data_IF_517982082951
#
_entry.id   IF_517982082951
#
_cell.length_a   1.000
_cell.length_b   1.000
_cell.length_c   1.000
_cell.angle_alpha   90.00
_cell.angle_beta   90.00
_cell.angle_gamma   90.00
#
_symmetry.space_group_name_H-M   'P 1'
#
loop_
_entity.id
_entity.type
_entity.pdbx_description
1 polymer ?
#
# COMPACT_ATOMS: atom_id res chain seq x y z
N UNK A 1 21.20 -15.84 36.49
CA UNK A 1 21.11 -15.87 34.51
C UNK A 1 19.91 -16.07 34.11
N UNK A 2 18.98 -15.10 33.95
CA UNK A 2 17.68 -15.48 33.54
C UNK A 2 17.27 -14.11 33.01
N UNK A 3 16.86 -14.11 31.31
CA UNK A 3 16.85 -13.06 30.85
C UNK A 3 15.11 -13.19 30.76
N UNK A 4 14.25 -12.34 31.97
CA UNK A 4 12.95 -12.45 31.64
C UNK A 4 12.60 -11.55 30.73
N UNK A 5 12.36 -11.74 29.67
CA UNK A 5 11.67 -11.23 28.63
C UNK A 5 10.41 -10.14 29.15
N UNK A 6 10.96 -9.04 28.83
CA UNK A 6 10.09 -7.93 29.10
C UNK A 6 8.49 -7.71 28.45
N UNK A 7 7.44 -8.13 29.02
CA UNK A 7 6.45 -7.74 27.95
C UNK A 7 6.26 -6.59 27.42
N UNK A 8 5.43 -6.86 26.42
CA UNK A 8 5.42 -5.22 26.01
C UNK A 8 4.53 -4.49 26.86
N UNK A 9 4.93 -3.13 27.36
CA UNK A 9 4.18 -2.29 27.89
C UNK A 9 2.64 -2.30 27.69
N UNK A 10 2.05 -2.08 28.62
CA UNK A 10 0.35 -1.85 28.10
C UNK A 10 0.35 -0.84 27.06
N UNK A 11 1.04 0.40 27.20
CA UNK A 11 1.00 1.72 26.76
C UNK A 11 1.32 1.46 25.08
N UNK A 12 2.12 0.84 24.84
CA UNK A 12 2.25 0.14 23.60
C UNK A 12 1.54 -0.81 23.02
N UNK A 13 0.59 -1.36 23.55
CA UNK A 13 -0.45 -1.79 22.50
C UNK A 13 -1.89 -0.76 22.71
N UNK A 14 -1.80 0.46 23.45
CA UNK A 14 -3.15 1.17 23.06
C UNK A 14 -2.23 2.10 21.81
N UNK A 15 -1.21 2.16 21.88
CA UNK A 15 -0.65 3.31 20.93
C UNK A 15 -0.61 2.39 19.34
N UNK A 16 -0.09 1.45 19.36
CA UNK A 16 -0.83 0.45 18.33
C UNK A 16 -1.80 0.26 17.56
N UNK A 17 -3.03 -0.49 18.32
CA UNK A 17 -4.57 -0.11 18.30
C UNK A 17 -5.22 1.36 17.52
N UNK A 18 -5.03 2.06 18.56
CA UNK A 18 -4.91 3.87 18.30
C UNK A 18 -4.47 4.24 16.67
N UNK A 19 -3.38 3.80 16.49
CA UNK A 19 -2.90 3.89 14.93
C UNK A 19 -3.48 3.17 13.92
N UNK A 20 -3.89 1.82 14.39
CA UNK A 20 -4.64 0.97 13.23
C UNK A 20 -6.01 1.19 13.17
N UNK A 21 -6.70 2.36 13.94
CA UNK A 21 -8.05 2.65 14.10
C UNK A 21 -8.10 3.89 13.12
N UNK A 22 -6.99 4.81 13.84
CA UNK A 22 -7.31 6.09 12.91
C UNK A 22 -6.84 6.16 11.54
N UNK A 23 -5.93 5.03 10.83
CA UNK A 23 -6.09 4.57 9.78
C UNK A 23 -7.06 3.99 9.00
N UNK A 24 -7.98 3.35 9.46
CA UNK A 24 -9.49 2.36 9.12
C UNK A 24 -10.60 3.58 8.99
N UNK A 25 -10.47 4.76 10.36
CA UNK A 25 -11.36 6.12 9.86
C UNK A 25 -10.58 6.86 8.45
N UNK A 26 -9.64 6.88 8.78
CA UNK A 26 -9.19 7.77 7.38
C UNK A 26 -9.08 7.33 5.89
N UNK A 27 -8.57 6.18 5.67
CA UNK A 27 -8.47 5.31 4.50
C UNK A 27 -9.64 3.86 4.13
N UNK A 28 -10.66 4.53 4.97
CA UNK A 28 -11.54 2.76 4.69
C UNK A 28 -11.71 2.05 3.12
N UNK A 29 -11.86 3.30 2.19
CA UNK A 29 -11.90 2.72 0.80
C UNK A 29 -10.33 1.97 0.60
N UNK A 30 -9.12 2.70 0.95
CA UNK A 30 -8.30 1.63 0.34
C UNK A 30 -7.95 0.46 1.17
N UNK A 31 -8.32 0.24 2.75
CA UNK A 31 -8.47 -1.19 3.13
C UNK A 31 -9.45 -1.63 2.55
N UNK A 32 -10.57 -1.16 2.15
CA UNK A 32 -12.06 -2.53 1.30
C UNK A 32 -11.28 -3.08 0.26
N UNK A 33 -10.57 -1.66 -0.95
CA UNK A 33 -9.87 -2.65 -1.68
C UNK A 33 -8.86 -3.35 -1.57
N UNK A 34 -8.03 -3.28 -0.79
CA UNK A 34 -6.89 -4.29 -0.45
C UNK A 34 -7.45 -5.41 0.26
N UNK A 35 -8.43 -5.57 0.96
CA UNK A 35 -9.41 -6.64 1.23
C UNK A 35 -9.83 -7.26 0.08
N UNK A 36 -10.49 -6.83 -0.67
CA UNK A 36 -10.80 -6.86 -2.00
C UNK A 36 -10.30 -7.85 -2.66
N UNK A 37 -8.77 -7.14 -2.22
CA UNK A 37 -7.59 -7.78 -3.43
C UNK A 37 -7.31 -8.85 -2.68
N UNK A 38 -7.18 -8.67 -1.56
CA UNK A 38 -6.49 -9.90 -0.81
C UNK A 38 -7.49 -11.37 -0.92
N UNK A 39 -8.76 -11.11 -0.72
CA UNK A 39 -9.81 -12.70 -0.80
C UNK A 39 -10.00 -12.97 -1.88
N UNK A 40 -9.43 -12.07 -3.27
CA UNK A 40 -9.77 -12.32 -4.58
C UNK A 40 -8.46 -13.19 -5.11
N UNK A 41 -7.08 -12.66 -3.90
CA UNK A 41 -6.14 -13.93 -4.29
C UNK A 41 -5.77 -15.14 -3.95
N UNK A 42 -6.54 -14.58 -2.79
CA UNK A 42 -6.86 -16.17 -1.63
C UNK A 42 -7.87 -17.02 -2.21
N UNK A 43 -8.85 -17.12 -3.03
CA UNK A 43 -10.04 -17.75 -3.71
C UNK A 43 -9.30 -18.17 -4.83
N UNK A 44 -8.49 -17.11 -5.63
CA UNK A 44 -7.37 -17.45 -6.75
C UNK A 44 -6.74 -18.73 -6.38
N UNK A 45 -5.74 -18.64 -5.81
CA UNK A 45 -4.96 -19.83 -5.11
C UNK A 45 -6.03 -21.07 -5.00
N UNK A 46 -6.58 -20.73 -4.25
CA UNK A 46 -7.73 -21.91 -3.78
C UNK A 46 -8.31 -22.56 -5.20
N UNK A 47 -9.14 -22.15 -6.18
CA UNK A 47 -9.48 -22.71 -7.50
C UNK A 47 -8.37 -23.21 -8.43
N UNK A 48 -7.11 -22.65 -7.97
CA UNK A 48 -6.27 -23.07 -9.08
C UNK A 48 -4.99 -24.08 -8.54
N UNK A 49 -5.85 -25.30 -7.64
CA UNK A 49 -5.32 -25.71 -6.59
C UNK A 49 -3.90 -25.99 -6.24
N UNK A 50 -3.25 -24.35 -5.75
CA UNK A 50 -2.15 -23.99 -5.53
C UNK A 50 -1.30 -24.05 -6.69
N UNK A 51 -0.68 -24.63 -7.47
CA UNK A 51 0.01 -24.77 -8.80
C UNK A 51 0.15 -23.83 -9.27
N UNK A 52 -1.14 -23.46 -9.97
CA UNK A 52 -1.13 -22.20 -11.35
C UNK A 52 -1.82 -20.79 -10.82
N UNK A 53 -1.33 -19.92 -10.55
CA UNK A 53 -1.75 -18.84 -10.77
C UNK A 53 -2.05 -18.23 -11.93
N UNK A 54 -1.53 -18.13 -12.89
CA UNK A 54 -1.58 -17.92 -14.68
C UNK A 54 -3.17 -19.04 -15.21
N UNK A 55 -3.46 -19.93 -14.84
CA UNK A 55 -4.91 -20.19 -15.26
C UNK A 55 -5.98 -19.67 -14.60
N UNK A 56 -5.80 -18.29 -13.86
CA UNK A 56 -6.84 -17.33 -13.47
C UNK A 56 -7.58 -16.90 -14.45
N UNK A 57 -8.33 -16.74 -14.85
CA UNK A 57 -9.67 -15.91 -16.37
C UNK A 57 -9.79 -14.90 -15.30
N UNK A 58 -9.80 -14.11 -14.34
CA UNK A 58 -10.02 -13.39 -13.19
C UNK A 58 -8.94 -12.82 -12.91
N UNK A 59 -7.80 -12.21 -13.65
CA UNK A 59 -6.83 -11.18 -13.31
C UNK A 59 -7.00 -9.87 -12.94
N UNK A 60 -8.06 -9.67 -13.76
CA UNK A 60 -8.52 -8.15 -14.42
C UNK A 60 -8.76 -7.76 -12.51
N UNK A 61 -10.20 -8.07 -12.02
CA UNK A 61 -10.14 -7.40 -10.31
C UNK A 61 -8.57 -7.09 -9.55
N UNK A 62 -7.80 -8.26 -9.88
CA UNK A 62 -6.61 -7.86 -8.78
C UNK A 62 -5.86 -6.77 -9.44
N UNK A 63 -5.72 -6.38 -10.25
CA UNK A 63 -4.70 -5.45 -11.47
C UNK A 63 -5.99 -4.02 -10.80
N UNK A 64 -7.41 -3.91 -10.57
CA UNK A 64 -8.16 -3.04 -10.49
C UNK A 64 -7.76 -2.54 -8.79
N UNK A 65 -7.41 -3.68 -7.66
CA UNK A 65 -7.74 -3.56 -6.23
C UNK A 65 -5.73 -3.19 -6.20
N UNK A 66 -4.85 -3.45 -6.95
CA UNK A 66 -3.38 -2.78 -7.04
C UNK A 66 -3.22 -1.29 -7.16
N UNK A 67 -4.23 -0.85 -8.54
CA UNK A 67 -4.52 0.38 -8.92
C UNK A 67 -5.03 1.48 -7.57
N UNK A 68 -6.10 0.53 -7.24
CA UNK A 68 -7.06 1.18 -6.65
C UNK A 68 -6.51 1.90 -5.33
N UNK A 69 -5.99 0.62 -4.14
CA UNK A 69 -5.10 1.28 -3.00
C UNK A 69 -3.88 2.72 -3.23
N UNK A 70 -3.68 3.03 -4.10
CA UNK A 70 -2.39 4.17 -4.79
C UNK A 70 -4.02 5.29 -4.77
N UNK A 71 -4.58 4.71 -6.10
CA UNK A 71 -5.58 5.90 -6.22
C UNK A 71 -6.91 6.53 -5.21
N UNK A 72 -6.93 5.26 -4.13
CA UNK A 72 -7.72 5.96 -3.37
C UNK A 72 -7.19 6.74 -1.92
N UNK A 73 -6.19 5.98 -2.16
CA UNK A 73 -5.11 6.84 -0.89
C UNK A 73 -4.54 8.22 -1.37
N UNK A 74 -4.29 8.34 -2.46
CA UNK A 74 -4.12 9.74 -3.35
C UNK A 74 -5.66 10.49 -3.40
N UNK A 75 -6.67 10.34 -3.32
CA UNK A 75 -8.44 10.80 -3.08
C UNK A 75 -8.18 11.08 -1.82
N UNK A 76 -8.11 10.37 -1.06
CA UNK A 76 -7.80 10.47 0.77
C UNK A 76 -7.43 11.72 0.78
N UNK A 77 -6.43 11.59 0.47
CA UNK A 77 -5.09 12.74 0.74
C UNK A 77 -5.88 14.17 0.44
N UNK A 78 -6.16 14.31 -1.13
CA UNK A 78 -7.20 15.66 -1.55
C UNK A 78 -8.05 16.12 -0.92
N UNK A 79 -9.20 15.07 -0.36
CA UNK A 79 -10.42 14.93 -0.06
C UNK A 79 -10.22 15.69 1.72
N UNK A 80 -9.07 15.05 2.46
CA UNK A 80 -8.85 15.56 3.76
C UNK A 80 -8.66 17.37 3.58
N UNK A 81 -8.18 17.54 2.52
CA UNK A 81 -7.37 19.10 2.61
C UNK A 81 -8.18 20.17 1.65
N UNK A 82 -8.81 19.91 1.14
CA UNK A 82 -10.19 20.50 0.47
C UNK A 82 -11.39 21.12 1.25
N UNK A 83 -11.88 19.16 1.70
CA UNK A 83 -13.21 19.29 2.22
C UNK A 83 -12.97 18.91 3.93
N UNK A 84 -14.20 19.36 4.68
CA UNK A 84 -14.39 19.03 5.77
C UNK A 84 -15.98 18.04 6.55
N UNK A 85 -16.12 17.29 7.39
CA UNK A 85 -17.20 16.78 7.66
C UNK A 85 -17.54 15.40 6.80
N UNK A 86 -18.58 15.01 6.13
CA UNK A 86 -18.47 13.73 5.47
C UNK A 86 -18.44 13.46 4.15
N UNK A 87 -18.11 15.04 3.77
CA UNK A 87 -17.78 14.94 2.42
C UNK A 87 -16.37 14.98 2.42
N UNK A 88 -15.39 14.92 2.90
CA UNK A 88 -14.21 14.32 3.14
C UNK A 88 -13.93 12.77 2.86
N UNK A 89 -14.87 11.78 3.30
CA UNK A 89 -14.97 10.90 2.94
C UNK A 89 -15.74 10.31 1.82
N UNK A 90 -17.44 10.58 1.67
CA UNK A 90 -17.65 10.15 0.90
C UNK A 90 -17.15 10.12 -0.47
N UNK A 91 -17.16 11.77 -1.07
CA UNK A 91 -16.15 12.23 -2.37
C UNK A 91 -15.17 11.40 -3.32
N UNK A 92 -14.41 11.10 -1.99
CA UNK A 92 -13.58 10.50 -2.46
C UNK A 92 -13.28 9.00 -3.24
N UNK A 93 -14.80 8.44 -2.15
CA UNK A 93 -15.00 6.82 -2.32
C UNK A 93 -15.83 7.15 -3.59
N UNK A 94 -16.77 8.12 -4.01
CA UNK A 94 -17.94 7.95 -5.12
C UNK A 94 -16.64 7.97 -6.28
N UNK A 95 -15.98 9.55 -6.20
CA UNK A 95 -14.67 9.59 -7.20
C UNK A 95 -13.94 8.04 -7.86
N UNK A 96 -13.54 7.37 -6.73
CA UNK A 96 -12.56 6.54 -6.44
C UNK A 96 -13.52 4.96 -7.27
N UNK A 97 -14.39 4.74 -6.59
CA UNK A 97 -15.18 3.59 -7.17
C UNK A 97 -15.33 3.55 -8.57
N UNK A 98 -16.41 4.68 -8.73
CA UNK A 98 -16.67 4.97 -10.41
C UNK A 98 -15.45 5.21 -11.33
N UNK A 99 -14.35 5.84 -10.93
CA UNK A 99 -13.05 5.82 -12.25
C UNK A 99 -12.47 4.17 -12.02
N UNK A 100 -12.60 3.38 -11.11
CA UNK A 100 -12.08 1.88 -10.64
C UNK A 100 -12.84 1.12 -11.58
N UNK A 101 -14.41 1.21 -11.63
CA UNK A 101 -15.79 0.78 -11.99
C UNK A 101 -15.56 0.67 -13.70
N UNK A 102 -15.37 2.15 -14.00
CA UNK A 102 -14.61 2.56 -15.66
C UNK A 102 -13.44 1.48 -16.26
N UNK A 103 -12.53 1.74 -15.39
CA UNK A 103 -11.26 0.81 -15.61
C UNK A 103 -11.59 -0.53 -15.59
N UNK A 104 -12.33 -1.17 -14.69
CA UNK A 104 -12.94 -2.22 -14.72
C UNK A 104 -13.89 -3.07 -15.97
N UNK A 105 -14.60 -2.22 -16.83
CA UNK A 105 -15.19 -2.30 -17.96
C UNK A 105 -14.47 -1.97 -19.13
N UNK A 106 -13.14 -0.92 -19.28
CA UNK A 106 -12.23 -1.16 -20.23
C UNK A 106 -11.59 -2.73 -19.88
N UNK A 107 -11.54 -3.08 -18.52
CA UNK A 107 -10.31 -4.39 -18.57
C UNK A 107 -11.49 -5.37 -19.67
N UNK A 108 -12.46 -5.19 -18.77
CA UNK A 108 -13.56 -6.38 -19.44
C UNK A 108 -13.19 -6.78 -21.23
N UNK A 109 -13.54 -5.19 -21.84
CA UNK A 109 -13.82 -5.51 -23.23
C UNK A 109 -12.80 -5.75 -23.89
N UNK A 110 -10.89 -5.62 -22.77
CA UNK A 110 -9.82 -6.64 -23.55
C UNK A 110 -10.02 -7.95 -23.94
N UNK A 111 -9.68 -8.53 -25.06
CA UNK A 111 -9.80 -9.79 -25.74
C UNK A 111 -8.26 -10.55 -24.64
N UNK A 112 -8.55 -11.52 -24.05
CA UNK A 112 -7.35 -12.44 -23.27
C UNK A 112 -6.27 -12.82 -24.40
N UNK A 113 -6.56 -13.23 -25.49
CA UNK A 113 -5.98 -13.82 -26.85
C UNK A 113 -4.90 -12.67 -27.23
N UNK A 114 -5.24 -11.23 -26.62
CA UNK A 114 -4.45 -9.66 -27.30
C UNK A 114 -3.92 -9.20 -26.21
N UNK A 115 -3.85 -9.52 -24.77
CA UNK A 115 -3.07 -8.78 -23.75
C UNK A 115 -1.77 -8.66 -24.81
N UNK A 116 -1.68 -7.30 -25.21
CA UNK A 116 -0.13 -7.41 -25.72
C UNK A 116 0.75 -6.39 -25.15
N UNK A 117 2.06 -6.24 -25.27
CA UNK A 117 3.34 -5.76 -24.28
C UNK A 117 2.62 -4.63 -24.23
N UNK A 118 1.86 -3.74 -24.98
CA UNK A 118 1.88 -2.42 -25.14
C UNK A 118 0.50 -1.85 -23.74
N UNK A 119 -0.54 -3.17 -23.41
CA UNK A 119 -1.37 -3.41 -22.45
C UNK A 119 -0.12 -3.16 -20.80
N UNK A 120 0.77 -3.93 -21.12
CA UNK A 120 1.41 -4.15 -20.17
C UNK A 120 2.33 -2.75 -19.66
N UNK A 121 2.55 -2.18 -20.94
CA UNK A 121 3.23 -0.93 -20.72
C UNK A 121 2.27 0.43 -19.74
N UNK A 122 1.60 0.62 -20.82
CA UNK A 122 -0.36 1.05 -20.39
C UNK A 122 -0.24 1.00 -18.42
N UNK A 123 0.00 -0.65 -18.36
CA UNK A 123 -0.86 -0.76 -16.86
C UNK A 123 0.27 0.11 -16.32
N UNK A 124 1.58 -0.66 -16.00
CA UNK A 124 2.88 0.14 -15.51
C UNK A 124 2.94 1.34 -14.99
N UNK A 125 2.27 2.01 -16.50
CA UNK A 125 2.89 3.60 -16.19
C UNK A 125 1.81 4.03 -15.69
N UNK A 126 0.27 3.54 -15.74
CA UNK A 126 -0.61 3.90 -14.90
C UNK A 126 -0.40 4.01 -13.16
N UNK A 127 0.13 2.52 -13.12
CA UNK A 127 0.43 2.01 -11.75
C UNK A 127 1.56 2.73 -10.92
N UNK A 128 2.87 3.31 -11.78
CA UNK A 128 3.67 3.60 -11.51
C UNK A 128 3.51 5.16 -11.20
N UNK A 129 2.60 5.84 -12.20
CA UNK A 129 2.07 7.12 -12.13
C UNK A 129 0.96 7.52 -11.43
N UNK A 130 0.34 6.57 -10.51
CA UNK A 130 -0.76 6.79 -9.26
C UNK A 130 0.38 6.55 -8.42
N UNK A 131 1.73 6.23 -7.82
CA UNK A 131 2.38 5.65 -6.88
C UNK A 131 3.27 7.28 -6.61
N UNK A 132 3.80 7.79 -7.98
CA UNK A 132 4.03 8.90 -8.18
C UNK A 132 3.25 10.23 -7.64
N UNK A 133 1.62 10.06 -8.08
CA UNK A 133 0.80 11.11 -7.98
C UNK A 133 0.43 10.90 -6.41
N UNK A 134 0.39 9.88 -5.54
CA UNK A 134 0.21 9.83 -4.25
C UNK A 134 1.45 10.58 -3.63
N UNK A 135 3.05 10.73 -4.20
CA UNK A 135 3.80 11.80 -3.37
C UNK A 135 3.17 13.38 -3.39
N UNK A 136 2.42 13.54 -4.43
CA UNK A 136 1.77 14.81 -4.77
C UNK A 136 0.58 15.59 -3.92
N UNK A 137 -0.36 14.29 -4.26
CA UNK A 137 -1.89 14.51 -4.13
C UNK A 137 -2.19 15.71 -3.01
N UNK A 138 -1.06 15.32 -1.58
CA UNK A 138 -1.83 16.10 -0.59
C UNK A 138 -1.55 18.07 -0.81
N UNK A 139 -0.37 17.71 -2.05
CA UNK A 139 -0.79 19.42 -2.64
C UNK A 139 -0.57 20.02 -3.98
N UNK A 140 -1.64 19.27 -4.08
CA UNK A 140 -2.52 19.21 -5.23
C UNK A 140 -3.03 20.96 -5.12
N UNK A 141 -2.62 22.33 -6.12
CA UNK A 141 -3.20 23.62 -5.62
C UNK A 141 -2.62 24.09 -4.07
N UNK A 142 -1.41 23.38 -3.36
CA UNK A 142 -0.77 24.46 -2.54
C UNK A 142 0.54 24.25 -2.46
N UNK A 143 0.86 25.75 -1.95
CA UNK A 143 2.32 26.52 -2.28
C UNK A 143 3.06 26.00 -0.63
N UNK A 144 3.42 24.85 -0.27
CA UNK A 144 3.91 24.60 0.79
C UNK A 144 5.07 23.52 1.05
N UNK A 145 6.33 24.54 0.18
CA UNK A 145 7.57 23.57 -0.53
C UNK A 145 8.03 22.67 0.68
N UNK A 146 8.25 23.17 2.09
CA UNK A 146 8.85 22.85 3.73
C UNK A 146 7.55 21.33 3.57
N UNK A 147 6.67 21.70 3.62
CA UNK A 147 5.55 20.42 3.64
C UNK A 147 5.73 19.78 2.69
N UNK A 148 5.51 19.76 1.55
CA UNK A 148 6.04 18.92 0.67
C UNK A 148 7.30 17.88 0.08
N UNK A 149 8.10 18.26 1.19
CA UNK A 149 9.74 17.63 1.58
C UNK A 149 9.65 16.95 2.58
N UNK A 150 8.30 17.63 3.69
CA UNK A 150 8.98 16.55 4.83
C UNK A 150 7.71 15.47 4.95
N UNK A 151 6.98 15.61 3.51
CA UNK A 151 5.70 14.45 3.68
C UNK A 151 6.51 13.39 2.97
N UNK A 152 7.68 13.72 2.03
CA UNK A 152 8.07 12.57 0.64
C UNK A 152 8.90 11.74 1.90
N UNK A 153 9.51 12.59 2.67
CA UNK A 153 10.80 12.02 3.39
C UNK A 153 9.95 11.17 4.32
N UNK A 154 9.04 11.22 5.36
CA UNK A 154 8.38 10.73 5.69
C UNK A 154 7.47 9.44 5.21
N UNK A 155 6.84 9.57 3.92
CA UNK A 155 6.30 8.49 3.39
C UNK A 155 7.49 7.21 2.93
N UNK A 156 8.12 7.99 2.16
CA UNK A 156 9.09 7.50 1.14
C UNK A 156 9.90 6.35 2.75
N UNK A 157 10.37 6.95 4.06
CA UNK A 157 10.83 6.09 4.94
C UNK A 157 10.10 5.24 5.61
N UNK A 158 8.27 5.66 5.64
CA UNK A 158 7.38 4.59 5.90
C UNK A 158 6.91 2.88 4.43
N UNK A 159 7.37 3.43 3.35
CA UNK A 159 7.39 2.37 2.59
C UNK A 159 8.26 1.60 3.05
N UNK A 160 10.04 1.90 2.76
CA UNK A 160 10.83 1.19 3.28
C UNK A 160 10.98 0.10 4.53
N UNK A 161 9.78 0.42 5.37
CA UNK A 161 9.76 0.28 6.91
C UNK A 161 8.93 -1.18 6.23
N UNK A 162 7.67 -0.47 5.88
CA UNK A 162 6.32 -1.49 5.25
C UNK A 162 7.00 -2.77 4.72
N UNK A 163 8.11 -2.55 4.03
CA UNK A 163 8.66 -3.34 2.79
C UNK A 163 9.62 -4.16 3.86
N UNK A 164 10.04 -3.52 4.32
CA UNK A 164 11.02 -4.38 5.78
C UNK A 164 10.24 -5.63 6.31
N UNK A 165 9.11 -4.69 7.14
CA UNK A 165 8.37 -5.65 8.03
C UNK A 165 7.64 -6.70 7.65
N UNK A 166 7.09 -6.15 6.56
CA UNK A 166 6.69 -7.29 5.06
C UNK A 166 7.42 -8.31 4.68
N UNK A 167 8.34 -8.04 4.78
CA UNK A 167 9.66 -8.90 3.57
C UNK A 167 10.11 -9.98 5.29
N UNK A 168 10.11 -9.29 6.15
CA UNK A 168 10.76 -10.52 7.20
C UNK A 168 9.54 -11.04 7.56
N UNK A 169 8.28 -10.52 7.66
CA UNK A 169 7.32 -11.57 8.22
C UNK A 169 7.01 -12.64 6.83
N UNK A 170 7.25 -12.37 5.34
CA UNK A 170 7.51 -12.98 4.28
C UNK A 170 8.31 -14.11 4.17
N UNK A 171 9.58 -13.62 5.00
CA UNK A 171 10.68 -14.88 5.02
C UNK A 171 10.40 -15.68 6.26
N UNK A 172 9.98 -15.13 7.51
CA UNK A 172 9.90 -16.09 8.30
C UNK A 172 8.46 -17.43 8.12
N UNK A 173 7.28 -16.30 7.26
CA UNK A 173 6.73 -17.84 6.65
C UNK A 173 7.08 -18.78 5.85
N UNK A 174 7.98 -18.06 5.10
CA UNK A 174 9.00 -19.03 3.84
C UNK A 174 9.49 -20.31 5.03
N UNK A 175 10.38 -20.14 5.88
CA UNK A 175 11.34 -21.00 6.60
C UNK A 175 10.29 -22.15 7.53
N UNK A 176 9.11 -21.29 8.17
CA UNK A 176 7.78 -21.98 8.86
C UNK A 176 7.50 -23.30 7.98
N UNK A 177 7.11 -22.50 6.68
CA UNK A 177 6.72 -23.37 5.65
C UNK A 177 7.91 -24.78 5.52
N UNK A 178 9.11 -24.83 5.31
CA UNK A 178 10.08 -25.29 5.04
C UNK A 178 10.95 -26.26 6.28
N UNK A 179 10.23 -25.87 7.27
CA UNK A 179 9.77 -26.91 8.73
C UNK A 179 9.12 -27.96 8.54
N UNK A 180 7.73 -26.99 8.17
CA UNK A 180 6.67 -28.05 8.27
C UNK A 180 6.51 -29.27 7.37
N UNK A 181 6.52 -28.57 6.12
CA UNK A 181 6.70 -29.54 4.69
C UNK A 181 7.75 -30.45 4.69
N UNK A 182 9.06 -30.57 5.73
CA UNK A 182 9.96 -32.19 5.87
C UNK A 182 8.94 -32.86 7.45
N UNK A 183 8.15 -32.52 7.79
CA UNK A 183 7.53 -33.41 8.53
C UNK A 183 6.03 -33.82 8.17
N UNK A 184 5.27 -32.65 7.06
CA UNK A 184 3.75 -33.15 6.56
C UNK A 184 4.35 -33.08 5.03
N UNK A 185 3.83 -35.02 4.82
CA UNK A 185 3.44 -34.89 3.47
C UNK A 185 2.35 -34.52 2.57
N UNK A 186 1.38 -33.93 3.41
CA UNK A 186 0.13 -33.87 2.39
C UNK A 186 0.46 -32.05 1.47
N UNK A 187 -0.36 -31.94 0.31
CA UNK A 187 -0.37 -31.48 -0.88
C UNK A 187 -0.73 -29.81 -0.65
N UNK A 188 -1.70 -30.00 0.42
CA UNK A 188 -2.63 -29.05 1.12
C UNK A 188 -1.66 -27.84 1.83
N UNK A 189 0.01 -28.16 1.96
CA UNK A 189 0.58 -26.50 2.22
C UNK A 189 1.09 -25.80 0.92
N UNK A 190 1.20 -25.71 -0.20
CA UNK A 190 1.37 -24.97 -0.68
C UNK A 190 0.41 -23.90 -0.46
N UNK A 191 -0.66 -24.09 -0.43
CA UNK A 191 -1.96 -23.15 0.21
C UNK A 191 -1.67 -22.54 0.63
N UNK A 192 -1.62 -22.60 2.07
CA UNK A 192 -1.26 -21.54 3.12
C UNK A 192 -0.18 -20.78 3.27
N UNK A 193 1.02 -21.49 2.09
CA UNK A 193 2.00 -20.09 1.82
C UNK A 193 1.25 -18.96 1.06
N UNK A 194 0.37 -19.44 0.10
CA UNK A 194 -0.49 -18.50 -0.49
C UNK A 194 -1.14 -17.42 0.29
N UNK A 195 -2.32 -18.34 1.02
CA UNK A 195 -2.76 -17.47 1.76
C UNK A 195 -2.00 -15.81 2.66
N UNK A 196 -0.87 -16.62 3.36
CA UNK A 196 -0.01 -15.84 4.18
C UNK A 196 0.35 -15.04 3.54
N UNK A 197 1.23 -15.11 2.13
CA UNK A 197 1.64 -13.86 1.65
C UNK A 197 0.44 -13.09 1.52
N UNK A 198 -0.63 -13.59 0.74
CA UNK A 198 -1.39 -12.58 0.36
C UNK A 198 -2.39 -11.47 1.42
N UNK A 199 -2.25 -12.55 2.97
CA UNK A 199 -2.62 -11.27 3.86
C UNK A 199 -1.61 -10.49 4.68
N UNK A 200 -0.01 -11.16 4.07
CA UNK A 200 1.38 -10.04 4.49
C UNK A 200 0.82 -8.65 3.43
N UNK A 201 0.98 -8.95 2.40
CA UNK A 201 1.00 -7.99 1.63
C UNK A 201 -0.42 -6.64 0.80
N UNK A 202 -1.18 -7.93 1.18
CA UNK A 202 -2.33 -7.23 1.15
C UNK A 202 -2.70 -6.64 1.99
N UNK A 203 -3.02 -7.30 3.29
CA UNK A 203 -3.27 -6.55 4.70
C UNK A 203 -2.20 -6.20 5.38
N UNK A 204 -1.69 -6.91 6.02
CA UNK A 204 -0.41 -6.16 6.97
C UNK A 204 0.12 -4.76 6.17
N UNK A 205 0.51 -5.07 4.99
CA UNK A 205 2.02 -4.08 4.20
C UNK A 205 0.86 -3.03 4.27
N UNK A 206 -0.50 -3.11 3.74
CA UNK A 206 -1.26 -2.06 3.74
C UNK A 206 -1.81 -0.91 4.79
N UNK A 207 -2.09 -1.48 5.90
CA UNK A 207 -2.58 -1.38 6.76
C UNK A 207 -1.38 -0.36 7.49
N UNK A 208 -0.39 -1.07 7.79
CA UNK A 208 1.01 -0.67 8.53
C UNK A 208 1.39 0.56 7.78
N UNK A 209 1.53 0.64 6.49
CA UNK A 209 1.48 1.80 5.11
C UNK A 209 0.71 2.87 6.04
N UNK A 210 -0.28 2.70 6.08
CA UNK A 210 -1.29 4.07 5.98
C UNK A 210 -1.46 4.37 7.45
N UNK A 211 -1.27 3.29 8.81
CA UNK A 211 -0.94 4.00 10.08
C UNK A 211 0.25 5.00 10.03
N UNK A 212 0.83 4.70 9.48
CA UNK A 212 2.64 5.78 9.65
C UNK A 212 2.13 7.10 8.62
N UNK A 213 1.38 7.58 7.33
CA UNK A 213 0.75 8.89 6.81
C UNK A 213 0.70 10.00 8.15
N UNK A 214 1.33 10.88 7.83
CA UNK A 214 1.09 12.17 8.86
C UNK A 214 -0.04 12.89 8.80
N UNK A 215 -0.59 13.14 9.69
CA UNK A 215 -2.02 13.89 9.90
C UNK A 215 -2.20 15.32 9.31
N UNK A 216 -1.21 16.07 10.09
CA UNK A 216 -1.31 17.60 10.30
C UNK A 216 -0.23 18.04 9.57
N UNK A 217 -0.22 18.44 8.10
CA UNK A 217 0.26 19.08 7.14
C UNK A 217 0.68 19.87 7.15
N UNK A 218 -0.36 21.17 7.94
CA UNK A 218 0.47 22.43 8.30
C UNK A 218 1.22 22.39 9.33
N UNK A 219 1.32 21.39 10.06
CA UNK A 219 2.54 21.26 10.81
C UNK A 219 3.75 20.58 10.54
N UNK A 220 3.78 19.80 9.70
CA UNK A 220 5.18 19.73 8.36
C UNK A 220 5.65 21.12 7.49
N UNK A 221 4.80 21.93 7.31
CA UNK A 221 5.48 23.22 6.29
C UNK A 221 5.86 24.22 7.89
N UNK A 222 5.00 24.45 8.92
CA UNK A 222 4.95 25.48 10.04
C UNK A 222 6.34 24.71 11.06
N UNK A 223 6.41 23.85 11.36
CA UNK A 223 7.47 23.69 12.35
C UNK A 223 8.86 21.94 11.91
N UNK A 224 9.35 22.04 10.62
CA UNK A 224 9.94 21.56 10.23
C UNK A 224 11.39 21.20 11.24
N UNK A 225 11.85 19.55 11.15
CA UNK A 225 12.67 19.69 11.88
C UNK A 225 13.91 19.66 11.02
N UNK A 226 15.02 20.12 11.21
CA UNK A 226 16.43 20.83 10.49
C UNK A 226 16.39 20.13 9.41
N UNK A 227 17.01 20.81 8.35
CA UNK A 227 16.51 20.32 6.96
C UNK A 227 17.82 18.82 6.84
N UNK A 228 17.60 17.86 6.44
CA UNK A 228 18.45 16.63 6.38
C UNK A 228 20.12 17.39 5.22
N UNK A 229 20.89 17.14 6.53
CA UNK A 229 21.91 17.64 5.63
C UNK A 229 22.49 16.55 4.53
N UNK A 230 22.38 15.58 4.64
CA UNK A 230 22.57 14.69 3.47
C UNK A 230 21.88 15.01 2.26
N UNK A 231 20.30 15.38 2.03
CA UNK A 231 19.27 15.65 0.98
C UNK A 231 19.77 17.49 0.66
N UNK A 232 20.48 18.40 1.49
CA UNK A 232 21.14 19.42 1.31
C UNK A 232 22.74 19.38 0.30
N UNK A 233 23.25 18.41 0.82
CA UNK A 233 24.55 18.30 -0.08
C UNK A 233 23.69 17.48 -1.58
N UNK A 234 23.26 16.30 -1.33
CA UNK A 234 22.77 16.07 -2.69
C UNK A 234 21.86 16.83 -3.84
N UNK A 235 21.12 17.78 -3.27
CA UNK A 235 20.74 18.75 -3.72
C UNK A 235 21.82 19.68 -4.17
N UNK A 236 22.89 20.21 -3.66
CA UNK A 236 23.47 21.04 -3.30
C UNK A 236 24.62 20.92 -4.75
N UNK A 237 25.08 19.98 -4.39
CA UNK A 237 26.69 19.34 -5.22
C UNK A 237 26.33 18.58 -5.93
N UNK A 238 24.96 17.30 -6.32
CA UNK A 238 24.84 16.29 -7.02
C UNK A 238 23.90 16.92 -8.15
N UNK A 239 22.63 17.69 -7.54
CA UNK A 239 21.07 17.97 -8.48
C UNK A 239 22.00 19.26 -9.54
N UNK A 240 21.79 20.33 -8.61
CA UNK A 240 22.30 21.63 -9.13
C UNK A 240 23.32 21.54 -10.49
N UNK A 241 24.34 20.65 -9.93
CA UNK A 241 25.14 20.79 -11.08
C UNK A 241 25.13 19.82 -12.30
N UNK A 242 24.08 19.63 -12.52
CA UNK A 242 23.58 18.63 -13.34
C UNK A 242 22.58 18.85 -14.29
N UNK A 243 21.83 20.13 -14.35
CA UNK A 243 21.30 20.91 -14.68
C UNK A 243 21.84 21.94 -15.24
#
# INVERSE_FOLDING_TARGET
MTTEGEAPRPEAKTGLLAAATRALRRFPGVLIVAAAGTLLAIQAAFRSGGNDLARFSHWRPLLVAALGISWLYSLSLIAERRWKGLSRLLVPLGIGFATLGLYYLRLRSLNEATVSEAFLFEYLGLFLGLHAFAAYAPFLGRREPRGFWEYNRRIFVRILAALLFSGTLYLGSLLLFAAISKLWQGSALGYLLVVIVALILGMFNTWFFLAGVPEDFEALDSRPPPYPRALKAFAQFVLLPLV
#
